data_IF_403342562085
#
_entry.id   IF_403342562085
#
_cell.length_a   1.000
_cell.length_b   1.000
_cell.length_c   1.000
_cell.angle_alpha   90.00
_cell.angle_beta   90.00
_cell.angle_gamma   90.00
#
_symmetry.space_group_name_H-M   'P 1'
#
loop_
_entity.id
_entity.type
_entity.pdbx_description
1 polymer ?
#
# COMPACT_ATOMS: atom_id res chain seq x y z
N UNK A 1 2.52 14.92 9.11
CA UNK A 1 2.42 13.43 8.91
C UNK A 1 1.55 13.31 8.06
N UNK A 2 2.49 12.41 6.88
CA UNK A 2 1.60 12.38 5.80
C UNK A 2 0.29 11.27 5.73
N UNK A 3 -0.94 11.68 4.92
CA UNK A 3 -1.44 10.50 4.36
C UNK A 3 -1.26 9.93 3.31
N UNK A 4 -1.05 8.97 2.88
CA UNK A 4 -0.92 8.29 1.46
C UNK A 4 -1.95 7.70 0.52
N UNK A 5 -2.46 7.78 -0.70
CA UNK A 5 -2.86 7.59 -1.19
C UNK A 5 -3.02 6.57 -2.50
N UNK A 6 -3.59 5.55 -2.79
CA UNK A 6 -3.14 4.56 -3.51
C UNK A 6 -4.14 3.18 -3.56
N UNK A 7 -3.34 1.86 -3.65
CA UNK A 7 -4.33 0.88 -3.03
C UNK A 7 -2.77 0.31 -2.56
N UNK A 8 -2.88 -0.88 -1.75
CA UNK A 8 -2.23 -1.82 -0.66
C UNK A 8 -2.46 -3.30 -1.17
N UNK A 9 -1.22 -4.15 -0.83
CA UNK A 9 -1.22 -5.27 -0.76
C UNK A 9 -1.40 -6.04 0.51
N UNK A 10 -1.53 -6.61 1.67
CA UNK A 10 -1.61 -7.20 2.42
C UNK A 10 -0.54 -8.10 2.89
N UNK A 11 0.07 -8.78 4.07
CA UNK A 11 0.96 -9.71 3.72
C UNK A 11 0.53 -10.68 3.43
N UNK A 12 -0.38 -11.07 3.99
CA UNK A 12 -0.96 -11.90 3.07
C UNK A 12 -1.17 -12.30 1.78
N UNK A 13 -1.57 -11.28 0.67
CA UNK A 13 -1.35 -11.02 -0.57
C UNK A 13 0.16 -11.25 -1.19
N UNK A 14 0.81 -10.30 -0.12
CA UNK A 14 2.12 -10.66 -0.45
C UNK A 14 2.80 -11.94 -0.76
N UNK A 15 2.40 -12.82 0.37
CA UNK A 15 2.51 -14.15 0.82
C UNK A 15 2.58 -14.93 -0.30
N UNK A 16 0.91 -15.16 -0.35
CA UNK A 16 0.48 -15.81 -1.28
C UNK A 16 0.97 -15.43 -2.75
N UNK A 17 1.73 -14.22 -3.38
CA UNK A 17 2.13 -14.13 -4.32
C UNK A 17 3.47 -14.90 -4.64
N UNK A 18 4.30 -14.34 -3.26
CA UNK A 18 5.62 -15.36 -3.45
C UNK A 18 5.37 -16.48 -3.49
N UNK A 19 4.52 -17.24 -2.96
CA UNK A 19 3.97 -19.06 -2.90
C UNK A 19 4.20 -19.22 -4.43
N UNK A 20 3.35 -18.53 -5.57
CA UNK A 20 3.15 -18.50 -6.70
C UNK A 20 4.49 -18.39 -7.63
N UNK A 21 5.24 -16.93 -7.43
CA UNK A 21 5.88 -16.51 -8.39
C UNK A 21 7.23 -16.53 -7.91
N UNK A 22 7.62 -16.47 -7.08
CA UNK A 22 8.87 -16.99 -6.08
C UNK A 22 8.88 -18.09 -5.14
N UNK A 23 8.84 -19.26 -5.58
CA UNK A 23 8.38 -20.65 -4.41
C UNK A 23 10.11 -20.98 -3.90
N UNK A 24 11.06 -20.18 -4.60
CA UNK A 24 12.17 -20.52 -3.59
C UNK A 24 13.11 -19.62 -2.98
N UNK A 25 12.04 -18.47 -2.99
CA UNK A 25 12.35 -17.08 -1.84
C UNK A 25 11.53 -17.25 -0.67
N UNK A 26 10.23 -18.68 -0.66
CA UNK A 26 9.31 -18.55 0.10
C UNK A 26 9.84 -20.00 0.86
N UNK A 27 10.56 -20.76 -0.10
CA UNK A 27 11.53 -22.19 0.86
C UNK A 27 12.73 -22.12 1.96
N UNK A 28 13.20 -20.62 1.52
CA UNK A 28 14.38 -20.43 2.05
C UNK A 28 13.84 -19.23 3.59
N UNK A 29 12.95 -18.80 2.98
CA UNK A 29 12.38 -17.81 4.22
C UNK A 29 10.59 -18.03 4.48
N UNK A 30 10.47 -19.40 5.17
CA UNK A 30 8.72 -19.40 5.13
C UNK A 30 7.91 -17.88 5.70
N UNK A 31 8.72 -17.05 6.35
CA UNK A 31 8.05 -15.50 6.55
C UNK A 31 8.55 -14.50 5.96
N UNK A 32 8.90 -14.58 4.81
CA UNK A 32 8.90 -13.84 3.50
C UNK A 32 7.50 -12.97 3.76
N UNK A 33 7.17 -11.55 3.16
CA UNK A 33 6.08 -11.04 3.05
C UNK A 33 6.82 -10.48 2.09
N UNK A 34 6.22 -8.45 2.69
CA UNK A 34 6.38 -7.46 2.12
C UNK A 34 7.57 -7.25 1.13
N UNK A 35 8.73 -7.20 1.84
CA UNK A 35 10.04 -7.06 1.38
C UNK A 35 10.46 -7.40 -0.01
N UNK A 36 10.45 -8.51 -0.42
CA UNK A 36 10.73 -9.45 -1.61
C UNK A 36 10.20 -9.32 -2.78
N UNK A 37 8.40 -9.25 -2.18
CA UNK A 37 7.63 -8.36 -3.34
C UNK A 37 7.93 -7.13 -3.55
N UNK A 38 8.46 -6.11 -2.86
CA UNK A 38 8.55 -4.75 -3.19
C UNK A 38 10.01 -4.49 -4.03
N UNK A 39 10.89 -6.09 -3.64
CA UNK A 39 12.13 -5.57 -4.81
C UNK A 39 11.51 -6.46 -6.02
N UNK A 40 10.38 -7.09 -6.23
CA UNK A 40 10.32 -7.43 -7.34
C UNK A 40 8.83 -6.71 -8.33
N UNK A 41 8.86 -6.22 -7.63
CA UNK A 41 7.63 -4.77 -7.84
C UNK A 41 8.45 -3.54 -8.37
N UNK A 42 9.41 -3.05 -8.23
CA UNK A 42 10.48 -2.48 -8.45
C UNK A 42 11.23 -2.83 -9.68
N UNK A 43 11.26 -3.53 -9.87
CA UNK A 43 11.90 -4.73 -10.92
C UNK A 43 10.85 -4.27 -12.29
N UNK A 44 9.55 -4.70 -11.70
CA UNK A 44 8.40 -4.85 -12.99
C UNK A 44 8.31 -3.34 -12.57
N UNK A 45 8.35 -2.18 -12.34
CA UNK A 45 8.13 -0.75 -12.33
C UNK A 45 8.78 -0.33 -13.46
N UNK A 46 10.39 -0.77 -13.18
CA UNK A 46 11.01 -0.31 -14.30
C UNK A 46 10.77 -0.97 -15.15
N UNK A 47 11.04 -1.99 -15.27
CA UNK A 47 10.75 -3.31 -17.17
C UNK A 47 9.63 -2.57 -17.56
N UNK A 48 8.53 -1.76 -16.90
CA UNK A 48 6.89 -1.37 -17.53
C UNK A 48 6.94 -0.22 -17.65
N UNK A 49 8.66 0.32 -17.33
CA UNK A 49 8.25 1.82 -17.41
C UNK A 49 7.52 2.96 -16.83
N UNK A 50 6.95 2.16 -15.72
CA UNK A 50 5.54 3.38 -14.78
C UNK A 50 6.35 3.29 -13.46
N UNK A 51 7.46 3.54 -13.04
CA UNK A 51 8.42 4.03 -12.01
C UNK A 51 8.06 5.61 -11.90
N UNK A 52 7.90 6.80 -12.81
CA UNK A 52 7.09 7.76 -12.41
C UNK A 52 5.30 8.32 -12.11
N UNK A 53 4.67 6.91 -12.51
CA UNK A 53 3.23 6.43 -12.50
C UNK A 53 2.56 6.84 -10.78
N UNK A 54 3.50 5.90 -9.86
CA UNK A 54 3.52 5.61 -8.57
C UNK A 54 4.92 5.21 -7.94
N UNK A 55 4.61 5.16 -6.57
CA UNK A 55 6.03 4.73 -5.63
C UNK A 55 5.17 3.38 -4.74
N UNK A 56 6.56 2.70 -4.15
CA UNK A 56 6.44 1.46 -3.08
C UNK A 56 6.57 2.38 -2.01
N UNK A 57 5.41 2.06 -0.98
CA UNK A 57 5.98 1.90 0.68
C UNK A 57 5.25 1.21 1.32
N UNK A 58 5.73 0.97 2.48
CA UNK A 58 5.71 -0.23 3.64
C UNK A 58 4.54 0.72 4.95
N UNK A 59 3.51 0.33 4.91
CA UNK A 59 2.42 0.79 5.97
C UNK A 59 1.86 0.32 6.61
N UNK A 60 2.22 0.71 8.29
CA UNK A 60 1.79 -0.54 8.77
C UNK A 60 -0.40 0.15 8.34
N UNK A 61 -1.26 -0.95 8.30
CA UNK A 61 -2.73 -0.82 7.92
C UNK A 61 -3.40 -0.54 9.39
N UNK A 62 -4.38 -0.02 9.23
CA UNK A 62 -5.20 0.48 10.40
C UNK A 62 -5.76 -1.07 10.95
N UNK A 63 -5.45 -1.09 12.73
CA UNK A 63 -6.04 -2.25 12.85
C UNK A 63 -5.45 -2.08 14.63
N UNK A 64 -5.72 -2.73 15.58
CA UNK A 64 -5.74 -3.12 16.78
C UNK A 64 -4.47 -2.90 17.19
N UNK A 65 -3.76 -2.78 17.97
CA UNK A 65 -2.42 -2.34 18.76
C UNK A 65 -1.43 -4.04 18.43
N UNK A 66 -0.94 -4.54 17.72
CA UNK A 66 -0.46 -5.34 17.62
C UNK A 66 0.92 -5.13 17.49
N UNK A 67 1.96 -5.68 18.49
CA UNK A 67 3.63 -5.15 18.20
C UNK A 67 4.27 -5.54 17.07
N UNK A 68 3.54 -6.35 16.12
CA UNK A 68 4.63 -6.57 15.01
C UNK A 68 3.40 -5.96 13.93
N UNK A 69 2.39 -4.88 14.20
CA UNK A 69 1.01 -5.10 13.55
C UNK A 69 1.21 -5.14 12.15
N UNK A 70 -0.12 -5.25 11.23
CA UNK A 70 -0.11 -5.89 9.97
C UNK A 70 0.21 -4.52 8.98
N UNK A 71 1.99 -4.97 8.18
CA UNK A 71 2.32 -3.86 7.27
C UNK A 71 1.96 -4.20 6.20
N UNK A 72 1.37 -3.49 5.16
CA UNK A 72 0.82 -3.57 3.96
C UNK A 72 1.87 -3.26 2.59
N UNK A 73 1.97 -3.65 1.80
CA UNK A 73 2.79 -3.12 0.29
C UNK A 73 1.92 -1.54 -0.30
N UNK A 74 2.11 -0.88 0.03
CA UNK A 74 1.55 0.45 -0.80
C UNK A 74 1.96 0.76 -2.08
N UNK A 75 0.95 0.62 -3.11
CA UNK A 75 1.34 1.59 -4.12
C UNK A 75 0.81 2.61 -4.05
N UNK A 76 1.45 3.94 -3.86
CA UNK A 76 1.10 5.44 -3.66
C UNK A 76 1.39 5.71 -4.43
N UNK A 77 -0.12 6.43 -4.83
CA UNK A 77 0.27 7.46 -6.26
C UNK A 77 0.26 9.18 -5.41
N UNK A 78 -0.50 9.23 -4.29
CA UNK A 78 -0.21 10.69 -4.01
C UNK A 78 -0.12 10.24 -2.64
N UNK A 79 0.09 11.47 -1.64
CA UNK A 79 0.84 11.70 -0.45
C UNK A 79 0.07 13.08 0.02
N UNK A 80 -0.30 13.55 1.01
CA UNK A 80 -0.37 14.78 1.80
C UNK A 80 0.15 14.93 2.89
N UNK A 81 1.48 15.92 3.32
CA UNK A 81 1.93 16.17 4.63
C UNK A 81 1.07 16.30 6.04
N UNK A 82 -0.67 16.38 5.49
CA UNK A 82 -1.83 16.60 6.60
C UNK A 82 -2.46 15.75 6.55
N UNK A 83 -3.33 15.55 7.25
CA UNK A 83 -4.20 14.46 7.90
C UNK A 83 -5.93 14.65 6.79
N UNK A 84 -5.81 14.42 5.55
CA UNK A 84 -6.87 14.81 4.61
C UNK A 84 -6.57 13.73 3.59
N UNK A 85 -8.02 13.59 3.05
CA UNK A 85 -8.32 12.49 2.17
C UNK A 85 -8.30 12.57 0.82
N UNK A 86 -7.98 11.75 0.06
CA UNK A 86 -7.01 11.98 -0.99
C UNK A 86 -8.04 11.33 -2.30
N UNK A 87 -9.45 11.50 -2.76
CA UNK A 87 -9.71 10.55 -3.36
C UNK A 87 -9.21 10.52 -4.68
N UNK A 88 -9.88 9.40 -5.48
CA UNK A 88 -8.82 9.06 -6.72
C UNK A 88 -9.08 10.02 -7.95
N UNK A 89 -8.54 10.18 -8.70
CA UNK A 89 -8.24 11.22 -10.11
C UNK A 89 -8.03 10.43 -11.15
N UNK A 90 -9.82 9.97 -11.73
CA UNK A 90 -9.87 9.79 -12.99
C UNK A 90 -9.26 8.58 -13.20
N UNK A 91 -9.69 8.11 -14.41
CA UNK A 91 -9.15 6.12 -15.36
C UNK A 91 -7.74 6.08 -15.27
N UNK A 92 -7.08 7.12 -15.21
CA UNK A 92 -5.37 6.32 -14.94
C UNK A 92 -4.97 5.94 -13.86
N UNK A 93 -5.83 6.10 -12.29
CA UNK A 93 -5.45 5.63 -11.24
C UNK A 93 -5.62 4.33 -10.96
N UNK A 94 -7.14 4.09 -11.50
CA UNK A 94 -7.41 2.89 -12.08
C UNK A 94 -6.48 1.34 -13.28
N UNK A 95 -6.21 2.23 -13.92
CA UNK A 95 -5.67 1.63 -15.24
C UNK A 95 -4.00 1.14 -14.35
N UNK A 96 -3.41 1.98 -13.78
CA UNK A 96 -2.39 0.91 -12.59
C UNK A 96 -2.73 0.32 -11.75
N UNK A 97 -3.97 0.00 -11.37
CA UNK A 97 -4.41 -1.28 -10.33
C UNK A 97 -4.23 -2.24 -11.22
N UNK A 98 -4.79 -2.06 -12.48
CA UNK A 98 -5.27 -3.24 -13.30
C UNK A 98 -3.90 -3.73 -14.19
N UNK A 99 -2.84 -2.87 -14.59
CA UNK A 99 -1.71 -3.21 -14.93
C UNK A 99 -0.87 -4.02 -14.02
N UNK A 100 -1.16 -3.96 -12.33
CA UNK A 100 -0.61 -4.38 -11.27
C UNK A 100 -1.52 -5.67 -11.41
N UNK A 101 -2.72 -5.93 -10.81
CA UNK A 101 -3.42 -7.46 -10.85
C UNK A 101 -3.55 -8.25 -12.17
N UNK A 102 -3.48 -7.27 -13.28
CA UNK A 102 -3.39 -8.51 -14.46
C UNK A 102 -1.80 -8.47 -14.86
N UNK A 103 -0.99 -8.13 -14.51
CA UNK A 103 0.46 -8.55 -15.24
C UNK A 103 1.60 -8.60 -14.52
N UNK A 104 1.19 -7.59 -13.42
CA UNK A 104 2.32 -8.49 -12.18
C UNK A 104 1.59 -9.34 -11.14
N UNK A 105 0.25 -9.83 -11.26
CA UNK A 105 -0.40 -10.71 -10.32
C UNK A 105 -0.88 -10.63 -8.75
N UNK A 106 0.14 -9.19 -8.37
CA UNK A 106 -0.24 -8.88 -7.15
C UNK A 106 -1.92 -8.77 -7.18
N UNK A 107 -2.81 -9.26 -5.97
CA UNK A 107 -3.77 -8.85 -5.59
C UNK A 107 -3.77 -7.76 -4.56
N UNK A 108 -4.12 -6.49 -4.88
CA UNK A 108 -4.43 -5.29 -4.01
C UNK A 108 -6.02 -4.84 -4.22
N UNK A 109 -5.81 -4.22 -2.92
CA UNK A 109 -7.31 -3.57 -2.20
C UNK A 109 -8.07 -2.33 -3.10
N UNK A 110 -9.09 -1.81 -2.81
CA UNK A 110 -9.46 -1.04 -3.84
C UNK A 110 -8.81 0.55 -2.76
N UNK A 111 -9.36 1.90 -3.79
CA UNK A 111 -8.18 2.92 -3.32
C UNK A 111 -8.94 3.32 -1.51
N UNK A 112 -7.71 3.49 -1.49
CA UNK A 112 -7.79 3.33 0.09
C UNK A 112 -6.72 4.75 0.71
N UNK A 113 -6.96 5.41 1.72
CA UNK A 113 -6.08 6.45 2.02
C UNK A 113 -5.64 6.35 3.69
N UNK A 114 -4.73 5.13 3.89
CA UNK A 114 -4.43 5.72 5.20
C UNK A 114 -3.60 6.60 5.61
N UNK A 115 -3.75 7.30 7.04
CA UNK A 115 -3.37 8.27 7.63
C UNK A 115 -2.67 7.41 9.12
N UNK A 116 -1.37 7.53 8.97
CA UNK A 116 -0.07 7.36 10.12
C UNK A 116 0.36 8.32 11.41
N UNK A 117 -0.14 8.13 12.71
CA UNK A 117 0.52 8.88 13.38
C UNK A 117 1.60 7.98 14.34
N UNK A 118 2.99 8.68 14.57
CA UNK A 118 3.59 8.25 15.27
C UNK A 118 4.05 8.43 16.54
N UNK A 119 3.08 9.61 17.03
CA UNK A 119 2.82 10.62 18.11
C UNK A 119 1.85 9.65 18.88
N UNK A 120 1.01 9.42 18.81
CA UNK A 120 -0.66 8.64 18.72
C UNK A 120 -0.33 7.17 19.37
N UNK A 121 -0.14 6.55 20.19
CA UNK A 121 0.20 5.05 20.63
C UNK A 121 -1.19 4.34 20.78
N UNK A 122 -2.15 5.16 20.53
CA UNK A 122 -3.24 4.37 21.01
C UNK A 122 -4.22 4.14 19.32
N UNK A 123 -3.60 5.34 18.05
CA UNK A 123 -4.29 5.17 17.16
C UNK A 123 -3.10 5.80 16.37
N UNK A 124 -2.77 4.48 16.02
CA UNK A 124 -0.90 4.10 15.04
C UNK A 124 -1.33 4.44 13.26
N UNK A 125 -2.74 4.10 12.60
CA UNK A 125 -3.31 4.61 11.84
C UNK A 125 -4.35 4.19 11.60
N UNK A 126 -5.32 4.91 10.71
CA UNK A 126 -7.18 5.25 10.55
C UNK A 126 -7.01 5.49 8.58
N UNK A 127 -7.86 4.74 8.47
CA UNK A 127 -8.70 5.04 7.27
C UNK A 127 -9.01 6.25 6.81
N UNK A 128 -8.69 7.27 6.30
CA UNK A 128 -9.93 8.26 5.89
C UNK A 128 -10.51 7.79 4.91
N UNK A 129 -11.69 8.78 5.01
CA UNK A 129 -13.03 8.89 4.40
C UNK A 129 -12.96 9.68 3.43
N UNK A 130 -14.05 9.98 2.63
CA UNK A 130 -14.44 11.63 1.84
C UNK A 130 -15.33 11.99 3.58
N UNK A 131 -15.78 11.83 4.22
CA UNK A 131 -16.55 12.38 5.30
C UNK A 131 -15.27 12.08 6.88
N UNK A 132 -14.21 11.95 6.65
CA UNK A 132 -13.24 12.20 7.18
C UNK A 132 -12.59 14.12 7.24
N UNK A 133 -13.02 14.70 5.76
CA UNK A 133 -12.97 15.95 5.80
C UNK A 133 -14.23 16.64 6.53
N UNK A 134 -13.96 16.84 7.96
CA UNK A 134 -15.07 17.71 8.74
C UNK A 134 -14.09 18.18 9.75
N UNK A 135 -13.84 19.64 9.41
CA UNK A 135 -13.83 20.37 10.93
C UNK A 135 -12.65 21.13 11.10
N UNK A 136 -11.79 21.80 10.00
CA UNK A 136 -10.85 22.81 10.48
C UNK A 136 -10.66 24.15 9.32
N UNK A 137 -12.10 24.99 9.58
CA UNK A 137 -12.20 26.09 8.70
C UNK A 137 -12.77 27.08 10.00
N UNK A 138 -11.79 27.23 10.95
CA UNK A 138 -12.34 28.62 11.58
C UNK A 138 -10.81 29.89 12.22
#
# INVERSE_FOLDING_TARGET
>A
MPSFAGYFATQDDCREWLRENEPEIFERNPRASTRPVERRAKEFMKAKRVGKAFFLEILPLPGPPVPEGPWALMLVRRYSERKTYLAPKGERDHLIRDLVMSEFKLKVSDWSVPWYSKHDPELVSEFLSPETESSDNE
#
